data_IF_197974862946
#
_entry.id   IF_197974862946
#
_cell.length_a   1.000
_cell.length_b   1.000
_cell.length_c   1.000
_cell.angle_alpha   90.00
_cell.angle_beta   90.00
_cell.angle_gamma   90.00
#
_symmetry.space_group_name_H-M   'P 1'
#
loop_
_entity.id
_entity.type
_entity.pdbx_description
1 polymer ?
#
# COMPACT_ATOMS: atom_id res chain seq x y z
N UNK A 1 9.41 1.96 -22.92
CA UNK A 1 9.24 1.90 -21.96
C UNK A 1 7.84 1.43 -21.26
N UNK A 2 8.15 1.04 -19.91
CA UNK A 2 6.72 0.36 -19.10
C UNK A 2 6.35 1.63 -18.58
N UNK A 3 4.47 1.15 -17.76
CA UNK A 3 3.89 2.14 -17.22
C UNK A 3 4.20 2.06 -16.22
N UNK A 4 4.87 1.67 -15.09
CA UNK A 4 5.40 1.62 -14.33
C UNK A 4 6.84 2.45 -13.89
N UNK A 5 7.45 2.69 -15.28
CA UNK A 5 8.77 3.67 -15.48
C UNK A 5 8.44 5.31 -15.18
N UNK A 6 6.98 4.94 -16.03
CA UNK A 6 6.62 6.97 -16.66
C UNK A 6 5.93 6.89 -15.44
N UNK A 7 5.38 6.06 -14.69
CA UNK A 7 4.47 6.43 -13.78
C UNK A 7 5.54 6.94 -12.55
N UNK A 8 6.78 6.81 -12.57
CA UNK A 8 7.47 7.31 -11.46
C UNK A 8 8.65 8.31 -12.28
N UNK A 9 8.88 8.46 -13.58
CA UNK A 9 9.27 9.59 -13.89
C UNK A 9 8.22 10.89 -13.73
N UNK A 10 6.81 10.75 -14.06
CA UNK A 10 6.36 11.36 -13.79
C UNK A 10 5.84 12.24 -12.19
N UNK A 11 5.97 11.11 -11.87
CA UNK A 11 6.04 11.69 -10.37
C UNK A 11 6.82 12.42 -9.52
N UNK A 12 8.25 11.89 -10.41
CA UNK A 12 9.25 12.78 -9.37
C UNK A 12 8.91 14.40 -10.17
N UNK A 13 8.64 14.60 -11.60
CA UNK A 13 8.82 15.34 -11.97
C UNK A 13 7.88 16.48 -10.97
N UNK A 14 6.64 15.79 -11.04
CA UNK A 14 5.65 16.86 -10.18
C UNK A 14 5.91 16.96 -9.16
N UNK A 15 6.22 16.20 -8.65
CA UNK A 15 6.79 16.35 -6.76
C UNK A 15 8.04 16.82 -6.37
N UNK A 16 8.84 17.19 -7.59
CA UNK A 16 10.66 16.73 -6.97
C UNK A 16 11.63 16.21 -6.03
N UNK A 17 10.46 14.98 -6.22
CA UNK A 17 11.57 14.07 -4.81
C UNK A 17 11.95 12.57 -5.69
N UNK A 18 12.97 12.29 -4.47
CA UNK A 18 13.59 10.73 -4.95
C UNK A 18 12.36 9.77 -4.60
N UNK A 19 12.15 8.58 -5.79
CA UNK A 19 11.43 7.64 -5.92
C UNK A 19 11.80 6.87 -5.99
N UNK A 20 12.18 5.29 -5.29
CA UNK A 20 11.90 4.20 -5.78
C UNK A 20 11.52 2.90 -5.35
N UNK A 21 11.26 2.14 -6.03
CA UNK A 21 10.31 1.05 -5.82
C UNK A 21 11.49 -0.42 -5.47
N UNK A 22 11.36 -0.74 -4.20
CA UNK A 22 11.88 -1.85 -3.66
C UNK A 22 11.78 -3.38 -4.42
N UNK A 23 13.04 -4.39 -4.67
CA UNK A 23 12.80 -5.61 -4.91
C UNK A 23 12.67 -5.98 -3.69
N UNK A 24 11.85 -7.60 -3.85
CA UNK A 24 11.39 -8.44 -2.60
C UNK A 24 12.65 -8.82 -1.94
N UNK A 25 14.11 -8.87 -2.39
CA UNK A 25 14.80 -9.35 -1.90
C UNK A 25 15.67 -8.19 -0.52
N UNK A 26 15.29 -6.76 -1.41
CA UNK A 26 15.86 -5.77 -0.49
C UNK A 26 15.16 -5.45 0.88
N UNK A 27 13.77 -6.06 1.17
CA UNK A 27 12.82 -5.79 2.06
C UNK A 27 13.21 -5.96 3.53
N UNK A 28 13.85 -7.14 3.51
CA UNK A 28 14.03 -7.67 5.13
C UNK A 28 15.78 -6.68 5.20
N UNK A 29 16.30 -6.16 4.33
CA UNK A 29 16.99 -5.32 4.73
C UNK A 29 16.98 -3.72 5.19
N UNK A 30 15.81 -3.53 5.43
CA UNK A 30 15.06 -2.31 6.06
C UNK A 30 14.95 -2.33 7.74
N UNK A 31 15.86 -1.65 8.17
CA UNK A 31 15.68 -1.82 9.79
C UNK A 31 14.11 -2.19 10.22
N UNK A 32 13.82 -3.22 11.01
CA UNK A 32 12.47 -3.22 12.44
C UNK A 32 12.10 -1.97 12.73
N UNK A 33 11.30 -1.57 12.61
CA UNK A 33 9.96 -0.79 13.10
C UNK A 33 9.94 0.32 12.50
N UNK A 34 10.62 0.36 11.02
CA UNK A 34 10.63 1.48 9.88
C UNK A 34 9.42 1.19 9.44
N UNK A 35 8.60 -0.03 8.94
CA UNK A 35 7.94 -0.38 8.47
C UNK A 35 6.69 -1.51 8.93
N UNK A 36 5.14 -1.66 8.98
CA UNK A 36 4.64 -2.65 9.53
C UNK A 36 5.48 -4.08 9.27
N UNK A 37 5.00 -4.96 10.36
CA UNK A 37 5.00 -6.09 10.23
C UNK A 37 4.96 -7.16 9.30
N UNK A 38 3.45 -6.87 8.92
CA UNK A 38 3.03 -7.39 7.76
C UNK A 38 3.52 -6.99 6.65
N UNK A 39 4.49 -5.77 6.38
CA UNK A 39 4.73 -5.18 5.01
C UNK A 39 5.99 -6.36 4.87
N UNK A 40 6.54 -6.81 5.78
CA UNK A 40 8.05 -7.31 5.67
C UNK A 40 7.87 -8.69 5.18
N UNK A 41 6.85 -9.19 5.44
CA UNK A 41 6.28 -10.60 5.76
C UNK A 41 6.35 -10.70 3.94
N UNK A 42 4.90 -9.86 3.57
CA UNK A 42 4.02 -9.83 2.63
C UNK A 42 5.51 -9.28 1.14
N UNK A 43 5.84 -8.28 1.56
CA UNK A 43 6.40 -7.51 0.50
C UNK A 43 7.48 -8.41 0.07
N UNK A 44 8.16 -9.06 1.12
CA UNK A 44 9.26 -9.84 0.64
C UNK A 44 9.45 -11.14 -0.46
N UNK A 45 8.01 -11.63 -0.50
CA UNK A 45 7.94 -13.02 -1.36
C UNK A 45 8.40 -12.36 -3.10
N UNK A 46 8.62 -12.95 -3.29
CA UNK A 46 9.49 -13.00 -4.51
C UNK A 46 8.17 -13.42 -5.53
N UNK A 47 7.46 -14.27 -5.06
CA UNK A 47 6.20 -14.84 -6.27
C UNK A 47 5.10 -13.52 -6.10
N UNK A 48 4.95 -12.65 -7.54
CA UNK A 48 3.62 -11.73 -7.52
C UNK A 48 2.60 -12.36 -6.46
N UNK A 49 1.83 -13.49 -7.12
CA UNK A 49 0.81 -14.04 -7.00
C UNK A 49 0.66 -14.34 -5.21
N UNK A 50 1.68 -14.66 -4.43
CA UNK A 50 1.88 -14.59 -2.89
C UNK A 50 1.78 -13.49 -2.48
N UNK A 51 2.40 -11.92 -2.88
CA UNK A 51 2.43 -11.01 -2.60
C UNK A 51 0.96 -10.53 -2.26
N UNK A 52 0.31 -10.55 -3.65
CA UNK A 52 -0.97 -9.96 -3.98
C UNK A 52 -1.97 -10.63 -2.77
N UNK A 53 -2.17 -12.29 -2.84
CA UNK A 53 -2.81 -12.96 -2.05
C UNK A 53 -2.42 -12.83 -0.25
N UNK A 54 -1.45 -12.41 -0.28
CA UNK A 54 -1.02 -12.06 1.01
C UNK A 54 -1.67 -10.61 1.42
N UNK A 55 -1.71 -9.48 1.12
CA UNK A 55 -2.45 -8.17 1.20
C UNK A 55 -3.53 -8.25 1.14
N UNK A 56 -4.61 -9.04 0.45
CA UNK A 56 -6.12 -9.25 0.16
C UNK A 56 -6.50 -10.15 1.57
N UNK A 57 -5.92 -11.17 1.90
CA UNK A 57 -5.68 -11.79 2.74
C UNK A 57 -6.20 -10.60 3.97
N UNK A 58 -5.11 -9.86 4.06
CA UNK A 58 -4.90 -8.72 5.52
C UNK A 58 -6.32 -7.85 5.31
N UNK A 59 -6.71 -7.25 3.98
CA UNK A 59 -7.96 -6.64 3.29
C UNK A 59 -8.81 -7.04 4.35
N UNK A 60 -9.54 -8.67 3.92
CA UNK A 60 -10.36 -9.66 4.07
C UNK A 60 -10.38 -9.79 5.80
N UNK A 61 -9.26 -9.74 6.76
CA UNK A 61 -9.42 -10.22 8.07
C UNK A 61 -9.89 -8.71 8.88
N UNK A 62 -9.38 -7.70 8.44
CA UNK A 62 -10.05 -6.59 8.86
C UNK A 62 -11.11 -6.04 8.58
N UNK A 63 -11.52 -6.04 7.22
CA UNK A 63 -12.88 -5.06 6.45
C UNK A 63 -13.61 -5.95 5.46
N UNK A 64 -13.62 -7.29 5.41
CA UNK A 64 -14.57 -8.05 4.68
C UNK A 64 -15.91 -7.80 4.76
N UNK A 65 -16.45 -7.47 5.75
CA UNK A 65 -18.08 -6.55 5.45
C UNK A 65 -17.98 -5.63 5.14
N UNK A 66 -17.34 -4.42 5.65
CA UNK A 66 -17.44 -3.05 4.88
C UNK A 66 -17.25 -2.82 3.53
N UNK A 67 -16.10 -3.31 3.19
CA UNK A 67 -15.71 -3.12 2.07
C UNK A 67 -15.18 -4.07 0.85
N UNK A 68 -16.38 -5.06 1.04
CA UNK A 68 -16.69 -6.12 0.68
C UNK A 68 -16.44 -6.28 -1.12
N UNK A 69 -17.53 -5.05 -1.68
CA UNK A 69 -17.07 -5.11 -3.26
C UNK A 69 -15.50 -4.26 -3.62
N UNK A 70 -14.89 -3.32 -3.06
CA UNK A 70 -13.52 -3.45 -3.15
C UNK A 70 -12.48 -4.40 -3.01
N UNK A 71 -12.24 -5.17 -2.11
CA UNK A 71 -12.02 -6.67 -1.70
C UNK A 71 -11.96 -7.43 -2.76
N UNK A 72 -13.41 -7.63 -3.48
CA UNK A 72 -13.80 -8.40 -5.05
C UNK A 72 -12.79 -7.61 -6.19
N UNK A 73 -12.92 -6.36 -6.35
CA UNK A 73 -12.79 -5.52 -7.20
C UNK A 73 -10.66 -5.65 -7.29
N UNK A 74 -10.37 -5.54 -6.15
CA UNK A 74 -9.05 -6.20 -5.86
C UNK A 74 -8.42 -7.80 -6.31
N UNK A 75 -9.29 -8.53 -5.58
CA UNK A 75 -8.82 -9.89 -6.24
C UNK A 75 -9.46 -10.52 -7.93
N UNK A 76 -9.76 -9.74 -8.53
CA UNK A 76 -9.78 -9.79 -9.60
C UNK A 76 -9.16 -8.96 -10.84
N UNK A 77 -8.57 -7.38 -10.07
CA UNK A 77 -7.32 -6.61 -10.71
C UNK A 77 -6.29 -6.35 -10.33
N UNK A 78 -5.86 -6.69 -9.35
CA UNK A 78 -4.93 -6.37 -8.39
C UNK A 78 -3.25 -7.28 -9.13
N UNK A 79 -2.79 -6.87 -9.73
CA UNK A 79 -1.53 -7.50 -10.58
C UNK A 79 -0.37 -7.41 -9.66
N UNK A 80 -0.22 -6.56 -8.79
CA UNK A 80 1.15 -6.33 -7.61
C UNK A 80 0.78 -5.64 -7.26
N UNK A 81 1.88 -5.70 -5.63
CA UNK A 81 2.03 -5.01 -3.88
C UNK A 81 3.36 -4.73 -4.26
N UNK A 82 3.88 -3.73 -4.37
CA UNK A 82 4.88 -3.42 -3.94
C UNK A 82 5.78 -2.34 -2.84
N UNK A 83 6.94 -1.96 -2.30
CA UNK A 83 7.33 -1.19 -1.41
C UNK A 83 7.82 -0.04 -2.34
N UNK A 84 7.86 0.91 -1.99
CA UNK A 84 7.88 2.37 -3.02
C UNK A 84 8.32 3.66 -1.56
N UNK A 85 9.40 4.26 -2.22
CA UNK A 85 9.87 5.26 -1.38
C UNK A 85 9.79 6.50 -1.79
N UNK A 86 9.36 6.90 -1.15
CA UNK A 86 8.97 8.95 -1.64
C UNK A 86 10.01 9.82 -0.96
N UNK A 87 11.55 9.81 -1.00
CA UNK A 87 12.23 10.47 -0.22
C UNK A 87 12.79 9.73 1.16
N UNK A 88 12.31 10.20 2.25
CA UNK A 88 12.54 8.82 3.35
C UNK A 88 11.43 8.69 4.12
N UNK A 89 10.02 8.60 3.21
CA UNK A 89 8.80 8.17 3.44
C UNK A 89 8.51 7.06 2.40
N UNK A 90 7.61 5.42 3.46
CA UNK A 90 7.73 4.13 2.79
C UNK A 90 5.91 4.05 2.60
N UNK A 91 5.56 3.59 1.45
CA UNK A 91 4.43 3.49 1.06
C UNK A 91 3.89 2.39 0.04
N UNK A 92 2.93 1.27 0.13
CA UNK A 92 2.17 0.62 -0.20
C UNK A 92 2.01 0.76 -1.80
N UNK A 93 2.76 0.51 -2.93
CA UNK A 93 2.17 1.04 -4.54
C UNK A 93 1.54 -0.48 -4.97
N UNK A 94 0.02 -0.08 -5.11
CA UNK A 94 -0.62 -0.75 -6.07
C UNK A 94 -1.00 -0.70 -7.24
N UNK A 95 -0.57 -1.95 -8.37
CA UNK A 95 -0.63 -2.09 -9.29
C UNK A 95 -2.07 -2.62 -10.28
N UNK A 96 -3.03 -1.85 -10.51
CA UNK A 96 -4.16 -1.98 -10.99
C UNK A 96 -4.46 -1.98 -12.37
N UNK A 97 -5.22 -3.01 -12.70
CA UNK A 97 -5.59 -3.25 -13.78
C UNK A 97 -7.16 -2.27 -14.10
N UNK A 98 -7.62 -1.38 -14.99
CA UNK A 98 -8.98 -1.05 -15.08
C UNK A 98 -9.64 -1.62 -16.47
N UNK A 99 -10.42 -1.30 -16.29
CA UNK A 99 -11.45 -2.07 -17.34
C UNK A 99 -10.67 -1.98 -19.14
N UNK A 100 -10.48 -0.79 -19.19
CA UNK A 100 -9.83 -0.40 -20.03
C UNK A 100 -8.53 -1.22 -20.63
N UNK A 101 -7.84 -1.77 -19.75
CA UNK A 101 -6.65 -2.62 -20.12
C UNK A 101 -5.68 -2.18 -19.17
N UNK A 102 -5.75 -0.59 -19.06
CA UNK A 102 -4.45 0.02 -18.51
C UNK A 102 -4.21 -0.17 -17.20
N UNK A 103 -2.79 0.30 -16.66
CA UNK A 103 -2.46 -0.02 -15.06
C UNK A 103 -2.86 1.04 -14.86
N UNK A 104 -2.85 1.46 -13.41
CA UNK A 104 -2.79 2.61 -12.49
C UNK A 104 -2.55 1.97 -11.14
N UNK A 105 -1.77 3.02 -10.58
CA UNK A 105 -0.97 2.61 -9.68
C UNK A 105 -1.37 3.84 -8.07
N UNK A 106 -1.56 2.70 -7.15
CA UNK A 106 -2.52 3.77 -5.89
C UNK A 106 -1.38 3.27 -4.84
N UNK A 107 -0.89 4.55 -4.20
CA UNK A 107 -0.15 4.62 -2.74
C UNK A 107 -1.05 4.15 -1.96
N UNK A 108 -0.53 2.96 -0.79
CA UNK A 108 -0.86 3.26 0.84
C UNK A 108 -0.33 3.88 1.45
N UNK A 109 -0.28 4.44 2.21
CA UNK A 109 0.72 5.01 3.97
C UNK A 109 0.96 4.37 4.51
N UNK A 110 2.13 4.56 5.04
CA UNK A 110 2.60 3.66 5.88
C UNK A 110 2.39 4.16 7.88
N UNK A 111 1.41 3.21 8.13
CA UNK A 111 0.10 3.24 9.52
C UNK A 111 1.17 3.53 11.18
N UNK A 112 2.50 3.63 10.87
CA UNK A 112 3.40 4.04 11.63
C UNK A 112 4.49 5.32 11.72
N UNK A 113 3.39 6.11 10.25
CA UNK A 113 3.36 7.16 10.35
C UNK A 113 2.50 8.09 10.91
N UNK A 114 2.55 9.51 11.80
CA UNK A 114 1.47 10.07 13.03
C UNK A 114 0.61 10.17 12.07
N UNK A 115 -0.67 10.43 12.44
CA UNK A 115 -2.05 10.77 12.47
C UNK A 115 -2.16 12.26 13.19
N UNK A 116 -1.58 12.53 14.46
CA UNK A 116 -1.58 13.55 15.16
C UNK A 116 -2.03 14.65 14.76
N UNK A 117 -1.41 15.56 13.57
CA UNK A 117 -1.62 16.47 13.03
C UNK A 117 -2.64 16.63 12.42
N UNK A 118 -3.85 15.69 11.96
CA UNK A 118 -4.77 15.40 11.27
C UNK A 118 -6.18 15.85 11.81
N UNK A 119 -7.05 16.17 11.06
CA UNK A 119 -8.89 16.42 11.44
C UNK A 119 -8.88 14.89 12.14
N UNK A 120 -8.55 13.82 11.81
CA UNK A 120 -9.12 12.43 12.38
C UNK A 120 -8.88 12.31 13.80
N UNK A 121 -7.51 12.81 14.39
CA UNK A 121 -7.21 12.47 15.85
C UNK A 121 -8.15 12.79 16.28
N UNK A 122 -9.26 13.72 16.33
CA UNK A 122 -9.90 14.01 17.39
C UNK A 122 -11.21 13.53 17.39
N UNK A 123 -11.33 12.79 16.61
CA UNK A 123 -12.36 11.81 15.85
C UNK A 123 -12.33 10.50 16.28
N UNK A 124 -10.67 10.07 16.14
CA UNK A 124 -10.51 8.70 15.88
C UNK A 124 -11.17 7.38 16.75
N UNK A 125 -11.26 8.17 18.02
CA UNK A 125 -12.42 6.84 19.12
C UNK A 125 -13.58 7.30 18.24
N UNK A 126 -14.49 7.21 17.58
CA UNK A 126 -15.41 7.66 17.13
C UNK A 126 -15.27 6.61 15.68
N UNK A 127 -14.21 6.13 15.55
CA UNK A 127 -14.21 5.47 13.84
C UNK A 127 -14.20 3.79 14.07
N UNK A 128 -15.58 3.16 13.28
CA UNK A 128 -15.59 1.74 13.70
C UNK A 128 -13.82 0.94 13.82
N UNK A 129 -13.70 0.17 14.73
CA UNK A 129 -12.61 -0.30 14.97
C UNK A 129 -11.94 -0.92 13.91
N UNK A 130 -12.84 -1.70 13.23
CA UNK A 130 -12.16 -2.50 12.01
C UNK A 130 -11.49 -1.97 11.21
N UNK A 131 -11.83 -0.48 11.32
CA UNK A 131 -11.60 0.73 9.82
C UNK A 131 -10.55 1.16 11.17
N UNK A 132 -10.14 1.43 11.84
CA UNK A 132 -8.99 2.24 12.85
C UNK A 132 -7.88 1.19 12.98
N UNK A 133 -8.24 -0.32 12.89
CA UNK A 133 -7.12 -1.40 12.76
C UNK A 133 -6.53 -1.53 11.39
N UNK A 134 -7.52 -1.52 10.39
CA UNK A 134 -6.54 -1.20 8.71
C UNK A 134 -6.07 -0.11 8.71
N UNK A 135 -6.41 0.96 9.22
CA UNK A 135 -5.49 1.92 9.28
C UNK A 135 -4.11 1.71 9.76
N UNK A 136 -3.95 1.73 11.34
CA UNK A 136 -3.00 1.43 12.12
C UNK A 136 -2.42 0.08 11.75
N UNK A 137 -2.52 -1.10 11.22
CA UNK A 137 -2.10 -2.09 10.62
C UNK A 137 -1.37 -2.12 8.93
N UNK A 138 -2.55 -1.82 8.48
CA UNK A 138 -2.01 -1.98 6.88
C UNK A 138 -1.62 -0.89 5.96
N UNK A 139 -2.28 0.56 6.23
CA UNK A 139 -1.90 1.49 5.01
C UNK A 139 -2.95 2.67 5.84
N UNK A 140 -2.52 3.86 5.96
CA UNK A 140 -2.91 5.06 6.49
C UNK A 140 -3.87 5.97 5.28
N UNK A 141 -3.77 5.59 4.25
CA UNK A 141 -3.89 6.30 3.11
C UNK A 141 -4.29 5.15 1.60
N UNK A 142 -5.12 5.86 0.91
CA UNK A 142 -5.34 5.36 -0.04
C UNK A 142 -5.06 6.18 -1.32
N UNK A 143 -3.95 6.63 -2.64
CA UNK A 143 -4.04 7.73 -3.50
C UNK A 143 -3.77 7.32 -4.83
#
# INVERSE_FOLDING_TARGET
MNDKTKFLEDYCLEINANVYIFQPCEIKKIPLGIIPQCWYDILSREDVDKRVQGILETWKKYLSSELYNTINYLEENLLDIELFKINDKYYLLYSIKTEAGEIQYYEGGNPLDSIAETELESVWNKIPESIRFFYENIHNGFY
#
